data_IF_442417485186
#
_entry.id   IF_442417485186
#
_cell.length_a   1.000
_cell.length_b   1.000
_cell.length_c   1.000
_cell.angle_alpha   90.00
_cell.angle_beta   90.00
_cell.angle_gamma   90.00
#
_symmetry.space_group_name_H-M   'P 1'
#
loop_
_entity.id
_entity.type
_entity.pdbx_description
1 polymer ?
#
# COMPACT_ATOMS: atom_id res chain seq x y z
N UNK A 1 5.78 -2.80 -6.20
CA UNK A 1 5.71 -3.33 -5.03
C UNK A 1 6.95 -4.20 -5.37
N UNK A 2 7.28 -5.00 -6.54
CA UNK A 2 8.38 -5.95 -6.30
C UNK A 2 10.27 -5.42 -6.53
N UNK A 3 10.09 -3.89 -7.31
CA UNK A 3 11.34 -3.49 -7.24
C UNK A 3 11.62 -2.26 -6.38
N UNK A 4 10.84 -2.11 -4.80
CA UNK A 4 10.61 -1.32 -3.41
C UNK A 4 10.57 -0.09 -3.91
N UNK A 5 9.80 0.18 -5.36
CA UNK A 5 9.77 1.62 -5.41
C UNK A 5 8.28 2.18 -4.97
N UNK A 6 7.23 1.20 -4.85
CA UNK A 6 5.94 1.58 -4.07
C UNK A 6 5.95 0.58 -2.64
N UNK A 7 5.69 1.76 -1.81
CA UNK A 7 5.44 1.52 -0.33
C UNK A 7 4.06 1.76 0.29
N UNK A 8 3.56 0.89 0.31
CA UNK A 8 2.30 0.83 0.93
C UNK A 8 2.05 1.20 2.50
N UNK A 9 1.64 2.12 3.12
CA UNK A 9 1.10 2.77 4.54
C UNK A 9 0.07 2.35 4.47
N UNK A 10 -0.81 1.12 5.59
CA UNK A 10 -2.10 1.10 5.93
C UNK A 10 -2.61 2.69 6.66
N UNK A 11 -2.57 3.55 6.51
CA UNK A 11 -3.30 4.53 7.47
C UNK A 11 -5.19 4.85 6.96
N UNK A 12 -5.42 3.89 6.46
CA UNK A 12 -6.87 3.99 5.67
C UNK A 12 -7.19 5.70 5.40
N UNK A 13 -6.12 5.94 4.46
CA UNK A 13 -5.98 7.57 3.73
C UNK A 13 -6.12 7.19 2.30
N UNK A 14 -6.82 8.11 1.64
CA UNK A 14 -6.49 8.27 0.29
C UNK A 14 -5.80 9.66 0.15
N UNK A 15 -4.59 8.92 0.19
CA UNK A 15 -3.16 9.80 -0.53
C UNK A 15 -2.00 9.68 -0.96
N UNK A 16 -0.89 9.99 -2.08
CA UNK A 16 -0.09 9.28 -2.35
C UNK A 16 0.95 10.82 -1.56
N UNK A 17 2.67 9.90 -2.08
CA UNK A 17 3.11 10.59 -2.25
C UNK A 17 4.41 10.08 -2.79
N UNK A 18 5.17 10.87 -4.02
CA UNK A 18 6.17 10.68 -4.71
C UNK A 18 7.17 11.46 -3.99
N UNK A 19 8.21 10.93 -3.81
CA UNK A 19 9.35 11.07 -3.22
C UNK A 19 10.53 10.63 -4.06
N UNK A 20 12.22 11.47 -4.32
CA UNK A 20 13.22 11.17 -4.22
C UNK A 20 13.74 9.89 -3.24
N UNK A 21 14.67 9.19 -3.92
CA UNK A 21 14.77 7.82 -3.19
C UNK A 21 16.05 8.55 -2.83
N UNK A 22 16.81 9.52 -3.16
CA UNK A 22 17.95 9.77 -2.46
C UNK A 22 18.12 10.70 -1.54
N UNK A 23 17.25 11.31 -1.39
CA UNK A 23 17.22 11.95 0.31
C UNK A 23 15.50 11.55 0.93
N UNK A 24 14.56 11.07 -0.01
CA UNK A 24 13.42 11.01 0.93
C UNK A 24 12.47 12.22 1.09
N UNK A 25 13.24 13.26 0.29
CA UNK A 25 12.07 14.49 -0.13
C UNK A 25 11.11 14.54 -1.22
N UNK A 26 10.26 14.81 -1.50
CA UNK A 26 9.12 15.04 -2.27
C UNK A 26 7.31 15.89 -1.82
N UNK A 27 6.72 15.33 -2.51
CA UNK A 27 5.45 15.82 -2.00
C UNK A 27 4.50 14.61 -1.88
N UNK A 28 3.59 15.04 -1.06
CA UNK A 28 2.07 14.66 -0.78
C UNK A 28 0.93 15.09 -1.01
N UNK A 29 0.17 14.60 -1.54
CA UNK A 29 -1.18 14.84 -2.54
C UNK A 29 -2.05 13.72 -1.48
N UNK A 30 -2.93 14.37 -1.01
CA UNK A 30 -4.62 14.01 -0.11
C UNK A 30 -5.61 14.77 -0.47
N UNK A 31 -6.86 13.74 -0.69
CA UNK A 31 -8.00 14.40 -0.67
C UNK A 31 -8.20 15.00 0.27
N UNK A 32 -9.00 16.14 0.41
CA UNK A 32 -9.88 17.13 1.24
C UNK A 32 -11.37 16.58 1.31
N UNK A 33 -11.43 16.92 2.68
CA UNK A 33 -13.14 16.03 3.09
C UNK A 33 -13.80 17.01 2.18
N UNK A 34 -13.92 17.98 1.64
CA UNK A 34 -14.25 18.71 0.63
C UNK A 34 -14.47 18.31 -0.84
N UNK A 35 -13.96 17.36 -1.22
CA UNK A 35 -13.93 16.74 -2.52
C UNK A 35 -15.64 16.44 -2.55
N UNK A 36 -16.26 15.57 -1.48
CA UNK A 36 -17.65 15.06 -1.45
C UNK A 36 -18.51 16.13 -2.55
N UNK A 37 -17.99 17.23 -1.91
CA UNK A 37 -18.86 18.39 -2.72
C UNK A 37 -18.75 18.90 -4.17
N UNK A 38 -18.09 17.71 -4.84
CA UNK A 38 -17.14 18.08 -5.95
C UNK A 38 -18.53 16.91 -7.26
N UNK A 39 -19.29 16.13 -6.44
CA UNK A 39 -20.29 15.34 -7.21
C UNK A 39 -20.72 14.19 -6.34
N UNK A 40 -21.99 14.32 -6.10
CA UNK A 40 -22.69 12.83 -5.12
C UNK A 40 -22.34 11.23 -5.84
N UNK A 41 -21.22 11.26 -6.95
CA UNK A 41 -20.66 9.79 -7.10
C UNK A 41 -19.40 9.70 -6.28
N UNK A 42 -18.56 10.64 -6.24
CA UNK A 42 -17.77 11.08 -5.72
C UNK A 42 -17.76 11.08 -3.77
N UNK A 43 -18.82 11.83 -3.53
CA UNK A 43 -19.83 11.51 -2.35
C UNK A 43 -20.07 10.04 -1.98
N UNK A 44 -20.41 9.58 -2.69
CA UNK A 44 -21.18 8.38 -2.51
C UNK A 44 -19.96 7.23 -2.43
N UNK A 45 -18.94 7.62 -3.24
CA UNK A 45 -17.78 6.65 -3.74
C UNK A 45 -17.07 6.52 -1.67
N UNK A 46 -16.73 8.25 -1.62
CA UNK A 46 -15.67 8.65 -0.32
C UNK A 46 -16.45 7.70 0.21
N UNK A 47 -17.80 7.94 1.00
CA UNK A 47 -18.51 7.63 2.30
C UNK A 47 -18.98 6.42 2.10
N UNK A 48 -18.84 5.51 1.13
CA UNK A 48 -19.46 4.46 1.31
C UNK A 48 -21.29 4.23 0.98
N UNK A 49 -21.77 4.96 0.74
CA UNK A 49 -23.12 5.04 0.93
C UNK A 49 -23.58 4.33 -0.22
N UNK A 50 -23.54 3.12 -0.56
CA UNK A 50 -23.94 2.03 -1.31
C UNK A 50 -23.13 1.42 -2.43
N UNK A 51 -23.89 0.66 -3.21
CA UNK A 51 -23.12 0.55 -4.62
C UNK A 51 -23.27 1.50 -5.28
N UNK A 52 -22.22 1.39 -6.55
CA UNK A 52 -22.10 1.72 -7.44
C UNK A 52 -22.64 1.44 -8.55
N UNK A 53 -23.25 1.57 -9.42
CA UNK A 53 -23.64 0.88 -10.86
C UNK A 53 -22.87 1.04 -11.91
N UNK A 54 -22.70 0.67 -12.93
CA UNK A 54 -21.50 0.14 -13.88
C UNK A 54 -21.16 1.73 -14.40
N UNK A 55 -22.58 2.08 -14.85
CA UNK A 55 -22.51 3.23 -15.44
C UNK A 55 -22.02 4.70 -14.48
N UNK A 56 -22.47 4.65 -13.21
CA UNK A 56 -21.83 5.75 -12.13
C UNK A 56 -20.58 5.10 -11.94
N UNK A 57 -20.04 3.46 -12.18
CA UNK A 57 -18.05 4.05 -11.51
C UNK A 57 -17.68 4.77 -13.29
N UNK A 58 -17.70 4.79 -14.26
CA UNK A 58 -17.57 5.33 -15.87
C UNK A 58 -17.70 6.57 -15.40
N UNK A 59 -18.42 7.32 -15.26
CA UNK A 59 -18.71 8.39 -14.55
C UNK A 59 -17.61 9.16 -13.87
N UNK A 60 -17.74 8.37 -12.12
CA UNK A 60 -17.17 8.65 -11.16
C UNK A 60 -15.22 8.80 -11.61
N UNK A 61 -14.91 7.99 -12.84
CA UNK A 61 -13.72 8.11 -13.12
C UNK A 61 -13.05 9.27 -13.97
N UNK A 62 -14.70 10.06 -14.69
CA UNK A 62 -14.74 11.18 -15.30
C UNK A 62 -14.78 12.28 -14.13
N UNK A 63 -15.60 12.17 -12.94
CA UNK A 63 -15.51 12.95 -12.03
C UNK A 63 -13.63 13.06 -11.12
N UNK A 64 -13.56 12.28 -11.08
CA UNK A 64 -11.91 12.16 -10.39
C UNK A 64 -10.74 12.29 -11.28
N UNK A 65 -10.61 12.58 -12.60
CA UNK A 65 -10.15 13.18 -13.81
C UNK A 65 -10.61 14.81 -14.29
N UNK A 66 -11.67 14.96 -13.24
CA UNK A 66 -11.54 16.50 -14.21
C UNK A 66 -11.71 17.26 -12.65
N UNK A 67 -11.29 16.46 -11.53
CA UNK A 67 -11.34 17.01 -10.29
C UNK A 67 -10.66 18.32 -9.71
N UNK A 68 -10.90 19.20 -9.62
CA UNK A 68 -10.34 20.65 -9.08
C UNK A 68 -9.33 20.38 -8.52
N UNK A 69 -7.50 21.05 -8.57
CA UNK A 69 -6.70 20.63 -7.59
C UNK A 69 -6.85 21.76 -6.31
N UNK A 70 -7.93 22.39 -5.73
CA UNK A 70 -8.65 22.82 -4.77
C UNK A 70 -8.95 21.94 -3.76
N UNK A 71 -9.54 20.36 -4.66
CA UNK A 71 -9.75 19.38 -3.72
C UNK A 71 -9.11 19.04 -3.09
N UNK A 72 -7.52 18.74 -3.83
CA UNK A 72 -6.46 18.47 -2.99
C UNK A 72 -5.57 19.01 -1.95
N UNK A 73 -4.88 18.62 -1.28
CA UNK A 73 -3.87 18.94 -0.24
C UNK A 73 -2.13 18.51 -0.52
N UNK A 74 -1.49 19.29 -1.47
CA UNK A 74 -0.15 19.24 -1.27
C UNK A 74 0.94 19.59 -0.69
N UNK A 75 1.65 18.68 0.34
CA UNK A 75 2.49 19.18 1.27
C UNK A 75 4.01 19.11 0.87
N UNK A 76 4.65 20.06 1.04
CA UNK A 76 6.22 19.00 0.77
C UNK A 76 6.27 18.44 1.96
N UNK A 77 7.35 17.09 1.78
CA UNK A 77 7.12 16.33 3.02
C UNK A 77 9.11 15.51 2.37
N UNK A 78 9.09 14.87 3.86
CA UNK A 78 10.37 14.23 3.87
C UNK A 78 9.99 12.71 4.75
N UNK A 79 10.64 11.33 3.98
CA UNK A 79 9.85 10.49 4.26
C UNK A 79 11.57 9.68 5.00
N UNK A 80 11.37 8.90 5.83
CA UNK A 80 12.79 7.85 5.83
C UNK A 80 11.82 6.21 4.80
N UNK A 81 12.82 6.63 3.81
CA UNK A 81 13.09 5.28 2.69
C UNK A 81 13.47 3.61 3.43
N UNK A 82 12.51 2.30 3.19
CA UNK A 82 13.85 1.67 3.34
C UNK A 82 15.06 1.09 2.85
N UNK A 83 16.13 1.55 3.48
CA UNK A 83 17.71 0.75 2.85
C UNK A 83 17.00 -0.18 1.83
N UNK A 84 18.00 -0.02 0.50
CA UNK A 84 18.18 -1.63 -0.20
C UNK A 84 18.31 -2.65 0.62
N UNK A 85 17.81 -3.64 0.52
CA UNK A 85 18.30 -4.84 1.79
C UNK A 85 19.66 -5.11 1.25
N UNK A 86 20.34 -5.47 1.95
CA UNK A 86 21.87 -6.06 1.41
C UNK A 86 21.04 -7.37 0.87
N UNK A 87 22.13 -7.91 0.22
CA UNK A 87 21.99 -9.47 -0.49
C UNK A 87 21.70 -10.27 0.97
N UNK A 88 20.78 -10.97 0.85
CA UNK A 88 20.27 -12.18 1.63
C UNK A 88 20.57 -13.07 1.29
N UNK A 89 21.22 -14.40 2.66
CA UNK A 89 21.50 -15.36 2.11
C UNK A 89 19.91 -16.04 2.07
N UNK A 90 19.97 -16.97 0.91
CA UNK A 90 18.97 -17.77 0.90
C UNK A 90 18.76 -19.07 1.57
N UNK A 91 17.88 -19.32 2.29
CA UNK A 91 17.67 -20.39 3.40
C UNK A 91 16.44 -21.19 3.08
N UNK A 92 16.28 -22.28 3.53
CA UNK A 92 14.95 -23.66 3.07
C UNK A 92 14.56 -23.46 4.11
N UNK A 93 12.94 -23.32 4.12
CA UNK A 93 12.17 -23.59 5.69
C UNK A 93 12.35 -25.30 5.61
N UNK A 94 12.27 -25.81 6.67
CA UNK A 94 12.62 -26.97 7.42
C UNK A 94 11.27 -27.63 7.31
N UNK A 95 10.03 -26.57 7.09
CA UNK A 95 8.58 -27.72 7.38
C UNK A 95 8.08 -28.05 5.86
N UNK A 96 8.45 -26.34 5.07
CA UNK A 96 7.54 -26.65 3.52
C UNK A 96 8.57 -27.00 2.66
N UNK A 97 9.95 -26.58 2.97
CA UNK A 97 10.92 -26.78 1.87
C UNK A 97 10.82 -25.74 0.86
N UNK A 98 10.08 -24.64 0.96
CA UNK A 98 10.56 -23.41 0.20
C UNK A 98 12.04 -22.50 0.42
N UNK A 99 12.28 -22.25 -0.56
CA UNK A 99 13.31 -21.14 -0.51
C UNK A 99 13.04 -19.65 -0.05
N UNK A 100 13.89 -18.86 0.76
CA UNK A 100 13.52 -17.65 0.86
C UNK A 100 14.77 -16.80 1.72
N UNK A 101 14.56 -15.57 1.45
CA UNK A 101 15.39 -14.73 1.75
C UNK A 101 15.73 -14.90 3.88
N UNK A 102 17.17 -15.03 4.53
CA UNK A 102 17.15 -15.16 5.82
C UNK A 102 16.80 -14.62 6.52
N UNK A 103 16.16 -13.34 6.13
CA UNK A 103 15.16 -12.27 7.30
C UNK A 103 14.07 -11.97 7.19
N UNK A 104 13.11 -12.92 6.33
CA UNK A 104 11.58 -13.66 6.26
C UNK A 104 11.86 -14.90 7.21
N UNK A 105 12.62 -15.47 7.71
CA UNK A 105 12.56 -16.89 8.85
C UNK A 105 12.67 -16.49 9.99
N UNK A 106 11.77 -17.17 11.00
CA UNK A 106 12.15 -17.56 12.29
C UNK A 106 12.57 -18.59 13.05
N UNK A 107 13.51 -18.63 14.21
CA UNK A 107 14.47 -19.49 14.63
C UNK A 107 13.00 -19.94 15.60
N UNK A 108 12.31 -21.33 15.45
CA UNK A 108 11.50 -21.59 16.38
C UNK A 108 12.12 -23.05 17.00
N UNK A 109 12.70 -23.35 18.35
CA UNK A 109 13.20 -24.37 18.33
C UNK A 109 14.41 -25.51 17.66
N UNK A 110 15.00 -24.55 17.41
CA UNK A 110 16.36 -24.51 16.66
C UNK A 110 16.20 -24.76 15.16
N UNK A 111 14.99 -25.12 14.87
CA UNK A 111 14.55 -25.38 13.38
C UNK A 111 14.29 -23.20 12.35
N UNK A 112 14.74 -23.48 11.46
CA UNK A 112 14.16 -22.36 10.70
C UNK A 112 13.34 -22.44 9.90
N UNK A 113 12.54 -21.72 10.26
CA UNK A 113 10.64 -21.43 9.48
C UNK A 113 10.75 -20.44 8.97
N UNK A 114 9.94 -20.52 7.97
CA UNK A 114 9.13 -19.33 6.79
C UNK A 114 7.89 -18.66 7.91
N UNK A 115 7.57 -17.37 7.70
CA UNK A 115 6.24 -16.29 8.45
C UNK A 115 5.28 -17.63 8.98
N UNK A 116 4.82 -18.19 7.27
CA UNK A 116 3.79 -19.16 7.68
C UNK A 116 3.87 -19.84 8.35
N UNK A 117 5.21 -20.99 7.79
CA UNK A 117 5.17 -22.62 9.09
C UNK A 117 5.33 -21.79 10.69
N UNK A 118 5.77 -20.83 10.92
CA UNK A 118 5.76 -20.25 12.04
C UNK A 118 4.02 -19.32 12.66
N UNK A 119 3.16 -19.84 11.85
CA UNK A 119 1.65 -19.08 12.31
C UNK A 119 1.33 -17.92 11.77
N UNK A 120 2.08 -16.94 10.91
CA UNK A 120 1.85 -16.10 10.47
C UNK A 120 0.80 -16.22 9.17
N UNK A 121 0.72 -17.16 9.03
CA UNK A 121 -0.04 -17.63 7.80
C UNK A 121 -1.69 -16.88 7.00
N UNK A 122 -1.86 -16.32 6.04
CA UNK A 122 -3.06 -15.30 5.86
C UNK A 122 -3.71 -16.60 5.23
N UNK A 123 -3.67 -17.76 5.38
CA UNK A 123 -4.63 -18.96 5.22
C UNK A 123 -4.70 -20.16 5.45
N UNK A 124 -5.39 -20.72 5.50
CA UNK A 124 -5.62 -22.11 6.23
C UNK A 124 -5.81 -23.54 5.06
N UNK A 125 -5.18 -24.52 5.51
CA UNK A 125 -4.97 -25.55 4.84
C UNK A 125 -6.46 -26.35 4.93
N UNK A 126 -7.06 -26.56 3.54
CA UNK A 126 -8.19 -27.73 3.51
C UNK A 126 -7.51 -28.80 3.74
#
# INVERSE_FOLDING_TARGET
>A
MGNKNLIVHNYGKLALSIVLRENGEGYRASLKKEAINASERIKKFLLREGKLSHEERDKLIEDFLNLDEKYFKIEKIRVKLPTRDEQQEIVECTECEELQPNNFTATVNGKILCQLCSGQSYFEKI
#
